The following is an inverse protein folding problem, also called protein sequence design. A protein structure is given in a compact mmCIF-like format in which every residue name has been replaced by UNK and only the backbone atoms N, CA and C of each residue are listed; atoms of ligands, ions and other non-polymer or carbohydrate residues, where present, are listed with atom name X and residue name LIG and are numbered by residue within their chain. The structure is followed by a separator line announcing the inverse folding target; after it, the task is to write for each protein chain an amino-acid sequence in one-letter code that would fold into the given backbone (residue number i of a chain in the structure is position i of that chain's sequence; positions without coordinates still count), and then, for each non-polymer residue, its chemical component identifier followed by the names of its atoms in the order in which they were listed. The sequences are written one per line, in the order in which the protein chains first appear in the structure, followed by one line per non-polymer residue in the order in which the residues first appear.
data_IF_419109411078
#
_entry.id   IF_419109411078
#
_cell.length_a   1.000
_cell.length_b   1.000
_cell.length_c   1.000
_cell.angle_alpha   90.00
_cell.angle_beta   90.00
_cell.angle_gamma   90.00
#
_symmetry.space_group_name_H-M   'P 1'
#
loop_
_entity.id
_entity.type
_entity.pdbx_description
1 polymer ?
#
# COMPACT_ATOMS: atom_id res chain seq x y z
N UNK A 1 -5.07 1.29 -28.95
CA UNK A 1 -6.57 0.30 -28.91
C UNK A 1 -6.70 0.27 -27.47
N UNK A 2 -7.32 0.72 -26.74
CA UNK A 2 -8.11 0.27 -25.24
C UNK A 2 -8.56 -1.21 -25.34
N UNK A 3 -7.82 -2.40 -24.16
CA UNK A 3 -8.17 -3.43 -24.03
C UNK A 3 -9.18 -3.60 -23.15
N UNK A 4 -10.22 -4.49 -23.76
CA UNK A 4 -11.32 -4.28 -22.63
C UNK A 4 -10.60 -5.47 -21.50
N UNK A 5 -11.45 -4.74 -20.18
CA UNK A 5 -11.16 -5.29 -19.08
C UNK A 5 -11.87 -6.62 -18.73
N UNK A 6 -11.21 -7.63 -18.83
CA UNK A 6 -11.48 -8.94 -19.22
C UNK A 6 -11.13 -10.00 -17.96
N UNK A 7 -11.97 -10.58 -17.31
CA UNK A 7 -11.61 -11.72 -16.06
C UNK A 7 -9.78 -11.92 -15.87
N UNK A 8 -9.71 -12.66 -16.91
CA UNK A 8 -8.27 -13.21 -17.28
C UNK A 8 -7.57 -11.68 -16.73
N UNK A 9 -7.46 -10.86 -17.41
CA UNK A 9 -6.77 -9.64 -17.24
C UNK A 9 -6.72 -9.20 -15.92
N UNK A 10 -7.80 -9.01 -15.76
CA UNK A 10 -8.24 -8.91 -14.26
C UNK A 10 -7.81 -10.20 -13.14
N UNK A 11 -7.57 -10.84 -13.33
CA UNK A 11 -6.69 -11.92 -11.99
C UNK A 11 -5.19 -11.56 -12.30
N UNK A 12 -4.73 -11.16 -13.44
CA UNK A 12 -3.48 -11.13 -13.55
C UNK A 12 -3.11 -9.70 -12.46
N UNK A 13 -3.93 -8.97 -12.99
CA UNK A 13 -3.49 -7.82 -11.97
C UNK A 13 -3.71 -8.25 -10.79
N UNK A 14 -4.55 -8.18 -9.61
CA UNK A 14 -5.05 -8.65 -8.87
C UNK A 14 -3.91 -10.09 -8.00
N UNK A 15 -3.63 -10.97 -8.74
CA UNK A 15 -2.32 -11.15 -8.72
C UNK A 15 -1.12 -10.87 -7.73
N UNK A 16 -1.00 -10.00 -9.36
CA UNK A 16 0.40 -9.14 -8.95
C UNK A 16 -0.01 -8.08 -7.47
N UNK A 17 -1.53 -7.90 -7.17
CA UNK A 17 -1.19 -7.33 -6.24
C UNK A 17 -1.19 -7.89 -5.23
N UNK A 18 -1.69 -9.22 -5.28
CA UNK A 18 -1.68 -10.22 -3.78
C UNK A 18 0.14 -10.21 -3.14
N UNK A 19 0.95 -10.68 -4.30
CA UNK A 19 2.32 -10.59 -3.95
C UNK A 19 2.98 -9.61 -2.99
N UNK A 20 2.40 -8.77 -4.11
CA UNK A 20 3.00 -7.02 -3.53
C UNK A 20 2.93 -6.74 -2.33
N UNK A 21 1.60 -6.90 -2.19
CA UNK A 21 0.84 -6.62 -0.33
C UNK A 21 1.18 -7.41 0.49
N UNK A 22 1.72 -8.94 0.16
CA UNK A 22 2.22 -9.98 1.21
C UNK A 22 3.55 -9.49 1.65
N UNK A 23 4.31 -9.25 0.37
CA UNK A 23 5.80 -8.58 0.76
C UNK A 23 5.69 -7.26 1.41
N UNK A 24 4.87 -6.40 1.46
CA UNK A 24 4.38 -5.14 2.09
C UNK A 24 4.23 -5.62 3.27
N UNK A 25 3.69 -6.48 3.90
CA UNK A 25 2.82 -6.51 5.14
C UNK A 25 3.83 -7.27 5.82
N UNK A 26 4.94 -8.23 5.30
CA UNK A 26 5.55 -8.78 5.71
C UNK A 26 7.04 -7.84 6.35
N UNK A 27 7.46 -6.80 5.36
CA UNK A 27 8.38 -5.74 5.52
C UNK A 27 8.20 -4.98 6.63
N UNK A 28 6.37 -4.62 6.76
CA UNK A 28 6.32 -3.60 7.32
C UNK A 28 5.86 -4.05 8.98
N UNK A 29 5.85 -5.28 9.39
CA UNK A 29 6.04 -6.52 10.15
C UNK A 29 7.50 -6.34 11.22
N UNK A 30 8.31 -6.33 9.87
CA UNK A 30 9.65 -6.89 10.50
C UNK A 30 10.19 -5.01 10.62
N UNK A 31 9.81 -3.66 10.41
CA UNK A 31 10.12 -2.93 10.45
C UNK A 31 9.48 -2.50 11.70
N UNK A 32 8.48 -2.37 11.87
CA UNK A 32 7.45 -1.67 13.05
C UNK A 32 7.92 -3.07 13.77
N UNK A 33 8.32 -4.20 14.10
CA UNK A 33 8.69 -5.24 15.27
C UNK A 33 10.02 -4.64 15.39
N UNK A 34 11.02 -4.39 14.99
CA UNK A 34 12.55 -4.06 14.93
C UNK A 34 12.30 -2.22 15.34
N UNK A 35 11.69 -1.48 15.07
CA UNK A 35 11.28 -0.23 15.60
C UNK A 35 10.30 -0.33 17.29
N UNK A 36 9.43 -0.92 17.23
CA UNK A 36 8.73 -1.63 18.32
C UNK A 36 9.49 -2.10 19.80
N UNK A 37 10.60 -3.11 19.07
CA UNK A 37 10.85 -3.23 20.46
C UNK A 37 11.85 -2.17 20.90
N UNK A 38 12.80 -1.69 19.72
CA UNK A 38 14.01 -0.93 20.39
C UNK A 38 13.35 0.38 21.52
N UNK A 39 11.95 0.84 21.26
CA UNK A 39 11.37 1.80 21.61
C UNK A 39 10.73 1.20 22.71
N UNK A 40 10.44 0.10 23.18
CA UNK A 40 10.03 -0.50 23.96
C UNK A 40 10.92 -0.92 24.86
N UNK A 41 12.03 -1.18 24.48
CA UNK A 41 13.08 -1.76 25.36
C UNK A 41 13.93 0.11 25.67
N UNK A 42 14.19 0.87 25.11
CA UNK A 42 14.26 1.84 25.91
C UNK A 42 13.03 2.23 26.97
N UNK A 43 12.02 2.26 26.62
CA UNK A 43 10.88 2.86 27.74
C UNK A 43 10.81 1.98 28.61
N UNK A 44 10.78 0.87 28.73
CA UNK A 44 11.06 0.04 29.89
C UNK A 44 12.24 0.25 30.96
N UNK A 45 13.30 0.82 30.31
CA UNK A 45 14.29 0.84 30.89
C UNK A 45 14.02 2.00 31.92
N UNK A 46 13.15 3.45 31.57
CA UNK A 46 13.04 4.63 31.94
C UNK A 46 11.99 3.97 32.78
N UNK A 47 11.45 3.27 33.14
CA UNK A 47 10.51 2.57 34.47
C UNK A 47 8.62 3.37 33.66
N UNK A 48 9.22 3.14 31.73
CA UNK A 48 7.39 3.57 31.91
C UNK A 48 6.53 2.50 32.09
N UNK A 49 5.03 2.89 31.90
CA UNK A 49 4.05 2.03 32.21
C UNK A 49 3.63 0.77 30.79
N UNK A 50 3.54 -0.35 30.89
CA UNK A 50 3.33 -1.19 29.61
C UNK A 50 2.57 -0.49 28.76
N UNK A 51 1.08 0.04 29.56
CA UNK A 51 0.24 1.00 28.64
C UNK A 51 0.78 1.67 27.90
N UNK A 52 1.56 3.16 28.32
CA UNK A 52 1.86 3.70 27.66
C UNK A 52 2.72 3.46 26.19
N UNK A 53 3.58 2.21 26.56
CA UNK A 53 4.45 1.72 25.83
C UNK A 53 3.55 0.94 24.26
N UNK A 54 2.57 0.16 25.03
CA UNK A 54 1.78 -0.58 24.29
C UNK A 54 1.09 0.74 22.81
N UNK A 55 0.50 2.10 23.51
CA UNK A 55 -0.08 2.84 22.95
C UNK A 55 0.86 3.54 21.84
N UNK A 56 1.84 3.98 22.20
CA UNK A 56 3.52 4.65 21.53
C UNK A 56 3.60 3.54 20.25
N UNK A 57 3.96 2.28 20.58
CA UNK A 57 4.21 1.28 20.34
C UNK A 57 3.15 1.08 18.39
N UNK A 58 1.98 0.82 19.34
CA UNK A 58 0.92 0.57 18.23
C UNK A 58 0.75 2.16 17.22
N UNK A 59 0.36 3.10 17.58
CA UNK A 59 0.35 4.73 17.51
C UNK A 59 1.46 4.54 15.99
N UNK A 60 2.94 4.16 16.54
CA UNK A 60 4.25 4.33 15.40
C UNK A 60 3.83 2.94 14.30
N UNK A 61 3.22 1.84 14.39
CA UNK A 61 2.85 0.96 13.77
C UNK A 61 2.52 0.79 12.45
N UNK A 62 1.30 1.71 13.29
CA UNK A 62 0.13 2.07 12.40
C UNK A 62 0.47 2.89 11.54
N UNK A 63 1.32 4.14 11.51
CA UNK A 63 1.82 4.96 10.90
C UNK A 63 2.99 4.34 9.59
N UNK A 64 3.73 3.33 10.22
CA UNK A 64 4.57 2.82 9.02
C UNK A 64 3.42 1.71 8.42
N UNK A 65 2.58 0.87 8.50
CA UNK A 65 2.28 0.63 8.05
C UNK A 65 1.21 1.02 6.93
N UNK A 66 0.97 1.99 7.57
CA UNK A 66 -0.07 2.99 6.37
C UNK A 66 1.14 3.53 5.38
N UNK A 67 2.16 4.15 5.67
CA UNK A 67 3.21 4.52 4.80
C UNK A 67 3.49 3.35 3.98
N UNK A 68 3.77 2.27 4.49
CA UNK A 68 4.27 1.21 3.52
C UNK A 68 2.88 0.75 2.70
N UNK A 69 1.97 1.03 3.19
CA UNK A 69 0.48 0.07 2.11
C UNK A 69 0.51 0.75 0.76
N UNK A 70 0.91 1.96 0.11
CA UNK A 70 1.31 2.82 -0.53
C UNK A 70 2.06 2.39 -1.53
N UNK A 71 3.29 1.46 -1.27
CA UNK A 71 4.27 1.11 -1.60
C UNK A 71 3.64 -0.08 -3.15
N UNK A 72 2.64 -1.16 -2.80
CA UNK A 72 2.16 -1.96 -3.56
C UNK A 72 1.79 -1.42 -5.08
N UNK A 73 0.58 -0.07 -4.40
CA UNK A 73 0.03 0.56 -5.46
C UNK A 73 0.64 0.92 -6.38
N UNK A 74 2.19 1.32 -6.09
CA UNK A 74 2.66 2.09 -7.17
C UNK A 74 3.73 1.53 -8.08
N UNK A 75 4.00 0.32 -7.15
CA UNK A 75 4.73 -0.96 -8.13
C UNK A 75 3.77 -1.68 -9.34
N UNK A 76 2.20 -1.64 -8.69
CA UNK A 76 1.54 -2.43 -9.89
C UNK A 76 1.26 -0.91 -10.90
N UNK A 77 1.00 -0.11 -10.69
CA UNK A 77 1.07 0.85 -12.16
C UNK A 77 2.07 1.20 -12.59
N UNK A 78 3.49 0.85 -12.01
CA UNK A 78 4.26 0.52 -12.90
C UNK A 78 5.10 -0.36 -13.66
N UNK A 79 3.83 -1.45 -13.29
CA UNK A 79 4.81 -2.96 -13.72
C UNK A 79 3.99 -3.15 -15.34
N UNK A 80 4.96 -3.76 -16.53
CA UNK A 80 4.21 -4.25 -17.40
C UNK A 80 4.17 -5.26 -17.73
N UNK A 81 3.03 -5.76 -17.89
CA UNK A 81 2.52 -7.06 -18.15
C UNK A 81 2.37 -7.84 -19.17
N UNK A 82 3.53 -7.10 -20.27
CA UNK A 82 3.69 -7.94 -21.62
C UNK A 82 2.51 -7.87 -22.26
N UNK A 83 1.25 -8.25 -22.17
CA UNK A 83 0.39 -7.93 -22.75
C UNK A 83 -0.20 -6.63 -22.50
N UNK A 84 -0.18 -5.85 -21.58
CA UNK A 84 -1.08 -4.44 -21.44
C UNK A 84 -0.19 -3.61 -20.33
N UNK A 85 -0.38 -2.48 -19.73
CA UNK A 85 0.41 -1.52 -19.03
C UNK A 85 -0.88 -0.51 -18.46
N UNK A 86 -0.58 -0.62 -17.18
CA UNK A 86 -1.65 0.15 -16.52
C UNK A 86 -1.16 1.83 -16.21
N UNK A 87 -1.80 2.67 -17.58
CA UNK A 87 -1.49 3.86 -17.54
C UNK A 87 -3.16 5.24 -16.66
N UNK A 88 -2.14 5.97 -16.17
CA UNK A 88 -3.31 6.77 -15.92
C UNK A 88 -3.51 7.65 -16.92
N UNK A 89 -4.37 8.06 -17.47
CA UNK A 89 -5.00 9.05 -18.64
C UNK A 89 -5.53 10.65 -17.69
N UNK A 90 -5.24 12.01 -18.15
CA UNK A 90 -5.67 12.61 -17.98
C UNK A 90 -6.91 13.32 -18.41
N UNK A 91 -7.72 13.02 -17.66
CA UNK A 91 -9.29 13.69 -17.96
C UNK A 91 -9.17 14.93 -18.31
N UNK A 92 -9.64 15.47 -19.48
CA UNK A 92 -9.74 16.93 -19.94
C UNK A 92 -11.23 17.13 -19.35
N UNK A 93 -11.24 18.39 -18.92
CA UNK A 93 -12.53 18.38 -17.68
C UNK A 93 -13.80 18.89 -19.15
N UNK A 94 -13.38 19.38 -20.58
CA UNK A 94 -14.40 19.71 -21.30
C UNK A 94 -14.58 18.56 -22.00
N UNK A 95 -14.07 17.35 -21.81
CA UNK A 95 -14.58 15.67 -22.58
C UNK A 95 -15.51 15.04 -21.64
N UNK A 96 -15.78 15.86 -19.80
CA UNK A 96 -16.05 14.98 -19.17
C UNK A 96 -17.77 15.63 -18.94
N UNK A 97 -18.20 16.99 -19.33
CA UNK A 97 -19.32 17.49 -20.22
C UNK A 97 -20.14 16.92 -21.09
N UNK A 98 -19.10 16.47 -21.86
CA UNK A 98 -20.32 15.87 -23.13
C UNK A 98 -20.14 14.72 -22.91
N UNK A 99 -19.66 13.57 -22.34
CA UNK A 99 -20.20 12.49 -22.03
C UNK A 99 -21.28 12.05 -21.17
N UNK A 100 -21.46 13.30 -20.43
CA UNK A 100 -22.80 13.33 -19.13
C UNK A 100 -23.69 13.72 -19.43
N UNK A 101 -23.96 14.08 -20.30
CA UNK A 101 -25.13 15.14 -21.40
C UNK A 101 -25.88 14.46 -22.22
N UNK A 102 -25.15 12.78 -22.91
CA UNK A 102 -26.05 11.93 -23.50
C UNK A 102 -26.22 10.76 -22.87
#
# INVERSE_FOLDING_TARGET
MELEVTWKRAAKVWWAYLWRNIIAIIVAMIIGGVIGFIIGFILAIVGVSSQTIQFITTLIGMIIGLLISIVPVKMILAKDYGEFRLVLLQTNPAEQSLNKAN
#
